data_IF_099853143175
#
_entry.id   IF_099853143175
#
_cell.length_a   1.000
_cell.length_b   1.000
_cell.length_c   1.000
_cell.angle_alpha   90.00
_cell.angle_beta   90.00
_cell.angle_gamma   90.00
#
_symmetry.space_group_name_H-M   'P 1'
#
loop_
_entity.id
_entity.type
_entity.pdbx_description
1 polymer ?
#
# COMPACT_ATOMS: atom_id res chain seq x y z
N UNK A 1 12.10 19.02 6.00
CA UNK A 1 11.72 18.58 4.50
C UNK A 1 10.26 17.71 4.93
N UNK A 2 9.07 18.06 4.26
CA UNK A 2 8.09 16.93 4.42
C UNK A 2 8.25 15.74 4.02
N UNK A 3 8.01 14.44 4.40
CA UNK A 3 8.73 13.26 4.03
C UNK A 3 7.38 12.79 2.96
N UNK A 4 7.62 12.69 1.93
CA UNK A 4 6.32 11.82 0.87
C UNK A 4 6.57 10.23 0.79
N UNK A 5 5.32 9.68 0.67
CA UNK A 5 5.10 8.18 0.56
C UNK A 5 5.21 7.79 -0.78
N UNK A 6 6.24 7.68 -1.31
CA UNK A 6 7.29 6.87 -2.54
C UNK A 6 6.88 5.60 -3.12
N UNK A 7 5.05 5.09 -3.79
CA UNK A 7 4.87 4.02 -3.96
C UNK A 7 5.77 3.25 -5.08
N UNK A 8 6.05 1.76 -4.51
CA UNK A 8 6.55 1.09 -5.50
C UNK A 8 5.43 0.38 -6.72
N UNK A 9 6.09 0.11 -7.94
CA UNK A 9 5.65 -0.11 -8.93
C UNK A 9 5.16 -1.76 -8.93
N UNK A 10 6.00 -2.56 -7.98
CA UNK A 10 6.41 -3.81 -7.76
C UNK A 10 4.76 -4.34 -7.77
N UNK A 11 4.78 -5.26 -7.94
CA UNK A 11 3.67 -6.36 -7.72
C UNK A 11 4.09 -7.37 -7.03
N UNK A 12 3.57 -7.75 -5.66
CA UNK A 12 4.27 -8.42 -4.71
C UNK A 12 3.26 -9.76 -5.09
N UNK A 13 2.07 -9.47 -5.22
CA UNK A 13 1.31 -10.89 -5.03
C UNK A 13 0.62 -11.18 -3.98
N UNK A 14 1.04 -11.31 -2.88
CA UNK A 14 1.28 -11.53 -1.77
C UNK A 14 1.98 -10.81 -0.49
N UNK A 15 1.31 -10.92 0.82
CA UNK A 15 2.48 -9.75 1.91
C UNK A 15 3.58 -10.61 2.37
N UNK A 16 3.74 -11.77 1.70
CA UNK A 16 5.21 -12.24 2.18
C UNK A 16 6.26 -11.48 1.39
N UNK A 17 5.63 -11.68 0.47
CA UNK A 17 7.07 -10.93 -0.67
C UNK A 17 7.20 -9.20 -0.65
N UNK A 18 6.46 -9.13 0.17
CA UNK A 18 6.56 -7.15 0.21
C UNK A 18 7.81 -7.20 1.17
N UNK A 19 8.72 -6.64 1.24
CA UNK A 19 9.99 -5.88 2.13
C UNK A 19 9.84 -5.68 3.32
N UNK A 20 10.38 -6.08 4.65
CA UNK A 20 10.05 -6.26 6.07
C UNK A 20 10.21 -4.39 6.49
N UNK A 21 11.02 -3.81 5.11
CA UNK A 21 11.52 -2.68 5.47
C UNK A 21 10.59 -1.42 4.91
N UNK A 22 9.93 -2.13 3.78
CA UNK A 22 8.64 -1.39 3.16
C UNK A 22 7.56 -0.96 3.82
N UNK A 23 6.92 0.40 3.98
CA UNK A 23 6.05 1.03 4.38
C UNK A 23 4.77 0.08 3.20
N UNK A 24 3.69 0.29 4.34
CA UNK A 24 2.67 -0.81 3.81
C UNK A 24 1.44 0.52 3.52
N UNK A 25 0.93 1.19 2.37
CA UNK A 25 0.35 2.07 2.93
C UNK A 25 -1.40 1.14 1.79
N UNK A 26 -2.53 1.70 1.95
CA UNK A 26 -3.89 1.05 2.10
C UNK A 26 -4.56 2.36 1.40
N UNK A 27 -4.74 2.35 0.05
CA UNK A 27 -5.33 3.33 -0.50
C UNK A 27 -7.02 2.79 -0.98
N UNK A 28 -7.85 3.52 -0.25
CA UNK A 28 -9.06 3.71 -0.93
C UNK A 28 -9.65 4.44 -2.16
N UNK A 29 -10.03 3.19 -3.06
CA UNK A 29 -10.16 3.86 -4.54
C UNK A 29 -11.59 4.22 -4.72
N UNK A 30 -11.89 4.80 -3.84
CA UNK A 30 -13.48 4.96 -3.43
C UNK A 30 -13.64 6.37 -3.09
N UNK A 31 -12.99 6.88 -2.07
CA UNK A 31 -12.84 7.80 -1.64
C UNK A 31 -11.31 8.66 -1.39
N UNK A 32 -10.34 7.68 -1.83
CA UNK A 32 -8.73 8.59 -2.01
C UNK A 32 -7.97 8.31 -0.91
N UNK A 33 -8.52 8.22 0.19
CA UNK A 33 -7.75 8.84 1.43
C UNK A 33 -6.97 6.68 1.62
N UNK A 34 -5.80 7.41 1.69
CA UNK A 34 -4.54 6.86 2.05
C UNK A 34 -4.18 6.70 3.66
N UNK A 35 -3.89 5.57 4.06
CA UNK A 35 -3.73 5.28 5.62
C UNK A 35 -2.62 4.21 5.77
N UNK A 36 -1.75 4.38 6.50
CA UNK A 36 -0.18 4.19 7.07
C UNK A 36 -1.27 2.63 7.65
N UNK A 37 -0.71 0.98 6.53
CA UNK A 37 -1.29 -0.34 7.83
C UNK A 37 0.32 -0.91 8.42
N UNK A 38 0.32 -1.27 9.83
CA UNK A 38 1.75 -1.69 10.27
C UNK A 38 1.21 -2.98 9.02
N UNK A 39 2.55 -4.07 8.99
CA UNK A 39 2.48 -5.55 8.73
C UNK A 39 2.38 -6.60 9.27
N UNK A 40 2.25 -6.12 10.78
CA UNK A 40 1.90 -7.37 11.85
C UNK A 40 0.52 -7.17 12.02
N UNK A 41 -0.14 -6.09 11.97
CA UNK A 41 -1.36 -5.90 11.73
C UNK A 41 -2.29 -6.67 10.86
N UNK A 42 -1.56 -6.06 9.81
CA UNK A 42 -2.12 -7.40 8.42
C UNK A 42 -2.11 -8.58 8.62
N UNK A 43 -0.78 -8.81 9.19
CA UNK A 43 -0.35 -10.74 8.98
C UNK A 43 -1.29 -11.45 10.25
N UNK A 44 -1.55 -10.90 11.22
CA UNK A 44 -2.49 -11.24 12.13
C UNK A 44 -4.00 -11.21 11.23
N UNK A 45 -4.43 -10.35 10.79
CA UNK A 45 -5.69 -10.26 10.19
C UNK A 45 -5.87 -11.16 8.83
N UNK A 46 -4.84 -11.38 8.26
CA UNK A 46 -5.10 -11.76 6.96
C UNK A 46 -3.89 -13.12 6.82
N UNK A 47 -3.14 -13.14 7.79
CA UNK A 47 -2.24 -14.50 7.32
C UNK A 47 -1.36 -14.09 6.70
N UNK A 48 0.06 -14.82 6.55
CA UNK A 48 1.45 -14.27 5.85
C UNK A 48 1.45 -15.29 3.83
N UNK A 49 0.55 -15.70 4.19
CA UNK A 49 0.38 -16.55 3.01
C UNK A 49 -0.65 -15.88 2.24
N UNK A 50 -1.46 -14.81 2.08
CA UNK A 50 -2.72 -13.92 1.78
C UNK A 50 -2.02 -13.83 0.71
N UNK A 51 -3.12 -13.77 -0.45
CA UNK A 51 -3.18 -12.89 -1.54
C UNK A 51 -3.42 -11.69 -1.20
N UNK A 52 -2.79 -10.02 -1.83
CA UNK A 52 -3.08 -8.74 -1.44
C UNK A 52 -4.59 -8.70 -1.85
N UNK A 53 -5.20 -9.02 -3.02
CA UNK A 53 -5.71 -9.04 -4.15
C UNK A 53 -6.77 -9.15 -2.69
N UNK A 54 -6.86 -10.66 -2.33
CA UNK A 54 -7.91 -11.36 -1.00
C UNK A 54 -8.14 -10.09 -0.02
N UNK A 55 -6.54 -9.64 0.66
CA UNK A 55 -6.71 -8.64 1.34
C UNK A 55 -7.51 -7.42 1.19
N UNK A 56 -7.66 -6.75 -0.18
CA UNK A 56 -8.41 -5.71 -0.80
C UNK A 56 -9.34 -5.80 -0.71
N UNK A 57 -10.24 -7.04 -0.88
CA UNK A 57 -11.70 -7.54 -1.32
C UNK A 57 -12.47 -7.23 0.60
N UNK A 58 -11.20 -7.64 1.42
CA UNK A 58 -11.39 -7.52 2.85
C UNK A 58 -11.30 -6.26 3.55
N UNK A 59 -10.80 -5.75 3.04
CA UNK A 59 -10.57 -3.81 3.36
C UNK A 59 -11.66 -3.40 3.32
N UNK A 60 -12.11 -2.74 4.45
CA UNK A 60 -13.12 -1.76 4.63
C UNK A 60 -12.74 -0.40 4.86
N UNK A 61 -12.63 0.34 4.34
CA UNK A 61 -12.56 2.07 4.35
C UNK A 61 -13.51 2.29 5.35
N UNK A 62 -12.93 3.57 5.75
CA UNK A 62 -13.88 4.63 6.65
C UNK A 62 -14.82 5.00 6.10
N UNK A 63 -15.50 5.54 5.25
CA UNK A 63 -15.78 5.69 3.86
C UNK A 63 -17.16 4.54 3.85
N UNK A 64 -16.97 3.53 4.18
CA UNK A 64 -17.67 2.45 4.23
C UNK A 64 -17.65 1.09 3.17
N UNK A 65 -16.86 1.61 2.09
CA UNK A 65 -16.40 0.67 0.57
C UNK A 65 -15.47 -0.22 0.93
N UNK A 66 -15.67 -1.45 0.25
CA UNK A 66 -15.11 -2.66 0.42
C UNK A 66 -13.97 -2.33 -0.95
N UNK A 67 -13.24 -1.30 -0.69
CA UNK A 67 -12.74 -0.89 -2.39
C UNK A 67 -11.02 -0.59 -2.15
N UNK A 68 -10.07 -0.68 -1.70
CA UNK A 68 -9.65 -0.87 -1.27
C UNK A 68 -8.11 -1.25 -1.26
N UNK A 69 -6.63 -0.48 -2.48
CA UNK A 69 -5.84 -1.05 -2.86
C UNK A 69 -4.63 -0.98 -1.98
N UNK A 70 -3.69 -2.23 -2.15
CA UNK A 70 -2.29 -2.08 -0.97
C UNK A 70 -1.52 -1.67 -2.10
N UNK A 71 -0.48 -0.35 -1.32
CA UNK A 71 0.70 -0.05 -1.87
C UNK A 71 1.92 -0.23 -1.02
N UNK A 72 2.96 -1.05 -1.38
CA UNK A 72 4.03 -1.16 -1.24
C UNK A 72 4.92 0.47 -1.50
N UNK A 73 5.60 0.50 -0.77
CA UNK A 73 6.25 2.25 -0.84
C UNK A 73 7.73 2.42 0.47
N UNK A 74 8.47 3.23 0.37
CA UNK A 74 9.07 4.04 1.02
C UNK A 74 8.99 5.06 1.35
N UNK A 75 9.25 6.03 2.72
CA UNK A 75 8.87 7.58 2.90
C UNK A 75 10.44 8.18 2.61
N UNK A 76 10.44 9.09 1.19
CA UNK A 76 11.55 9.70 0.79
C UNK A 76 11.11 11.25 0.74
N UNK A 77 12.50 11.83 0.54
CA UNK A 77 11.98 12.91 0.01
C UNK A 77 11.92 13.00 -1.92
N UNK A 78 10.46 13.81 -2.37
CA UNK A 78 10.57 13.63 -3.40
C UNK A 78 11.98 14.61 -4.51
N UNK A 79 12.29 13.51 -4.65
CA UNK A 79 13.55 13.66 -5.79
C UNK A 79 13.15 13.94 -6.95
N UNK A 80 13.26 14.99 -7.79
CA UNK A 80 12.97 15.22 -9.28
C UNK A 80 13.04 14.06 -9.99
N UNK A 81 13.88 13.49 -9.95
CA UNK A 81 14.18 12.42 -10.74
C UNK A 81 13.61 10.69 -10.59
N UNK A 82 12.90 10.71 -9.00
CA UNK A 82 12.07 9.91 -8.49
C UNK A 82 10.44 10.05 -8.70
N UNK A 83 10.64 10.73 -9.71
CA UNK A 83 8.75 11.11 -10.11
C UNK A 83 8.88 9.89 -11.08
N UNK A 84 7.56 8.84 -11.12
CA UNK A 84 7.17 8.39 -12.12
C UNK A 84 6.98 9.29 -13.81
N UNK A 85 7.41 8.70 -14.34
CA UNK A 85 7.27 8.68 -15.47
C UNK A 85 6.18 8.95 -16.01
N UNK A 86 5.12 9.62 -15.81
CA UNK A 86 3.62 9.93 -16.45
C UNK A 86 3.88 10.26 -17.76
N UNK A 87 4.27 9.18 -18.63
CA UNK A 87 4.00 9.87 -20.05
C UNK A 87 2.91 10.65 -20.51
N UNK A 88 2.96 11.99 -20.85
CA UNK A 88 2.31 12.96 -21.27
C UNK A 88 1.89 11.56 -22.78
#
# INVERSE_FOLDING_TARGET
MPRTFLPTNANFGTLNVIPHDATIMVRCLACGKMHEVDRLSLEEKAGHTAELKDIEKRLKCSCGQKAAKIMAGYYGSPHPNYGVKGKI
#
